data_IF_809143445059
#
_entry.id   IF_809143445059
#
_cell.length_a   1.000
_cell.length_b   1.000
_cell.length_c   1.000
_cell.angle_alpha   90.00
_cell.angle_beta   90.00
_cell.angle_gamma   90.00
#
_symmetry.space_group_name_H-M   'P 1'
#
loop_
_entity.id
_entity.type
_entity.pdbx_description
1 polymer ?
#
# COMPACT_ATOMS: atom_id res chain seq x y z
N UNK A 1 -6.96 15.85 -24.24
CA UNK A 1 -6.57 15.40 -22.54
C UNK A 1 -5.32 15.27 -22.52
N UNK A 2 -4.87 15.78 -21.00
CA UNK A 2 -3.89 15.80 -20.88
C UNK A 2 -3.71 14.78 -19.26
N UNK A 3 -3.14 14.02 -19.46
CA UNK A 3 -3.19 12.78 -18.11
C UNK A 3 -1.43 13.60 -17.21
N UNK A 4 -2.18 13.61 -15.99
CA UNK A 4 -0.87 13.65 -15.19
C UNK A 4 -0.92 12.83 -14.14
N UNK A 5 0.47 12.14 -13.98
CA UNK A 5 0.60 10.88 -13.05
C UNK A 5 1.53 11.72 -12.64
N UNK A 6 1.81 11.34 -10.92
CA UNK A 6 2.30 11.96 -9.43
C UNK A 6 2.41 10.33 -9.04
N UNK A 7 4.06 10.33 -8.93
CA UNK A 7 4.98 9.29 -8.25
C UNK A 7 4.35 9.57 -6.63
N UNK A 8 4.05 9.31 -5.60
CA UNK A 8 4.59 9.76 -4.12
C UNK A 8 5.23 8.65 -3.56
N UNK A 9 5.71 9.16 -3.04
CA UNK A 9 7.20 7.92 -1.88
C UNK A 9 5.98 7.44 -1.09
N UNK A 10 5.87 5.69 -0.88
CA UNK A 10 5.00 5.25 0.13
C UNK A 10 6.04 5.44 1.37
N UNK A 11 7.10 5.44 1.38
CA UNK A 11 8.12 5.17 2.85
C UNK A 11 7.34 6.26 3.54
N UNK A 12 7.09 5.68 5.58
CA UNK A 12 6.77 6.40 6.42
C UNK A 12 7.50 8.00 6.56
N UNK A 13 9.00 8.19 6.12
CA UNK A 13 9.38 10.00 5.87
C UNK A 13 9.11 10.63 5.16
N UNK A 14 8.46 9.55 3.22
CA UNK A 14 8.06 10.54 2.16
C UNK A 14 6.60 11.13 2.46
N UNK A 15 5.77 10.38 3.79
CA UNK A 15 4.25 10.80 3.53
C UNK A 15 4.15 11.86 3.56
N UNK A 16 4.95 12.96 4.49
CA UNK A 16 4.94 14.38 4.86
C UNK A 16 4.86 15.09 4.03
N UNK A 17 5.88 14.46 2.58
CA UNK A 17 6.10 15.51 1.41
C UNK A 17 4.93 15.07 0.16
N UNK A 18 3.97 14.59 0.52
CA UNK A 18 3.09 14.24 -0.49
C UNK A 18 1.80 15.85 -0.42
N UNK A 19 1.78 15.74 -2.08
CA UNK A 19 1.13 16.70 -2.66
C UNK A 19 -0.32 16.92 -2.01
N UNK A 20 -0.77 18.20 -1.72
CA UNK A 20 -2.44 18.09 -1.19
C UNK A 20 -3.12 17.38 -2.45
N UNK A 21 -3.94 17.05 -2.08
CA UNK A 21 -4.94 15.95 -2.98
C UNK A 21 -6.33 16.35 -3.47
N UNK A 22 -6.25 17.70 -3.56
CA UNK A 22 -7.47 19.00 -3.88
C UNK A 22 -8.27 18.68 -5.02
N UNK A 23 -7.01 17.92 -6.32
CA UNK A 23 -7.59 17.98 -7.37
C UNK A 23 -7.37 16.57 -7.97
N UNK A 24 -7.39 15.55 -7.62
CA UNK A 24 -6.99 14.15 -7.73
C UNK A 24 -8.17 13.64 -8.89
N UNK A 25 -8.54 13.29 -9.55
CA UNK A 25 -9.42 12.27 -9.96
C UNK A 25 -9.42 10.63 -9.24
N UNK A 26 -8.34 10.09 -9.15
CA UNK A 26 -7.97 8.75 -9.34
C UNK A 26 -6.53 8.54 -8.31
N UNK A 27 -6.60 7.59 -7.69
CA UNK A 27 -5.67 7.27 -6.54
C UNK A 27 -5.39 5.81 -6.79
N UNK A 28 -4.31 5.56 -7.53
CA UNK A 28 -3.83 3.69 -7.35
C UNK A 28 -2.84 3.79 -6.56
N UNK A 29 -3.39 2.84 -5.40
CA UNK A 29 -2.17 2.27 -4.31
C UNK A 29 -2.10 1.40 -4.61
N UNK A 30 -0.83 1.03 -4.64
CA UNK A 30 0.12 -0.15 -4.65
C UNK A 30 0.25 -0.91 -3.79
N UNK A 31 -0.17 -1.83 -3.27
CA UNK A 31 -0.38 -2.46 -2.18
C UNK A 31 0.92 -4.06 -2.54
N UNK A 32 1.86 -4.31 -1.67
CA UNK A 32 2.89 -5.54 -2.02
C UNK A 32 2.35 -6.63 -1.28
N UNK A 33 1.21 -7.33 -2.02
CA UNK A 33 0.73 -8.69 -1.22
C UNK A 33 1.84 -9.71 -0.92
N UNK A 34 2.89 -9.92 -1.46
CA UNK A 34 3.67 -10.79 -1.53
C UNK A 34 4.65 -10.42 0.23
N UNK A 35 4.42 -9.07 0.63
CA UNK A 35 5.22 -8.87 1.42
C UNK A 35 4.97 -9.06 3.01
N UNK A 36 3.97 -9.77 2.99
CA UNK A 36 3.33 -10.71 4.48
C UNK A 36 4.13 -11.09 5.34
N UNK A 37 5.74 -11.98 4.80
CA UNK A 37 6.51 -12.06 5.79
C UNK A 37 7.66 -11.12 5.99
N UNK A 38 7.65 -9.92 5.84
CA UNK A 38 8.34 -8.76 5.54
C UNK A 38 8.30 -7.91 6.89
N UNK A 39 9.25 -6.94 7.36
CA UNK A 39 9.42 -5.93 8.62
C UNK A 39 9.82 -4.56 7.25
N UNK A 40 9.27 -3.32 8.26
CA UNK A 40 9.74 -2.31 7.67
C UNK A 40 11.15 -2.22 7.57
N UNK A 41 12.09 -1.23 6.94
CA UNK A 41 13.28 -0.85 6.67
C UNK A 41 13.91 -0.01 8.20
N UNK A 42 12.49 0.98 8.36
CA UNK A 42 13.02 1.49 9.50
C UNK A 42 12.31 1.19 10.90
N UNK A 43 11.68 -0.07 10.61
CA UNK A 43 10.94 -0.20 11.75
C UNK A 43 10.93 -2.18 11.61
N UNK A 44 11.63 -2.51 12.47
CA UNK A 44 11.75 -3.89 12.60
C UNK A 44 10.65 -4.89 12.97
N UNK A 45 9.91 -4.37 13.47
CA UNK A 45 8.59 -4.39 14.95
C UNK A 45 7.56 -4.12 14.15
N UNK A 46 6.91 -3.56 12.68
CA UNK A 46 6.23 -3.66 11.85
C UNK A 46 5.89 -4.50 10.59
N UNK A 47 5.01 -5.26 10.65
CA UNK A 47 4.84 -5.60 9.71
C UNK A 47 4.25 -4.74 7.55
N UNK A 48 4.81 -5.00 7.01
CA UNK A 48 4.88 -4.38 6.10
C UNK A 48 3.49 -4.69 5.11
N UNK A 49 2.56 -5.75 5.15
CA UNK A 49 1.54 -5.72 5.05
C UNK A 49 0.45 -4.68 6.11
N UNK A 50 0.74 -4.81 7.07
CA UNK A 50 -0.02 -4.14 8.14
C UNK A 50 0.21 -2.46 8.14
N UNK A 51 1.12 -2.12 7.53
CA UNK A 51 1.54 -0.45 7.30
C UNK A 51 1.14 -0.05 6.21
N UNK A 52 0.97 -0.89 5.36
CA UNK A 52 0.46 -0.88 3.75
C UNK A 52 -1.46 -0.56 4.29
N UNK A 53 -2.05 -1.60 4.97
CA UNK A 53 -3.12 -1.34 5.12
C UNK A 53 -3.78 -0.37 5.95
N UNK A 54 -3.08 -0.17 7.49
CA UNK A 54 -3.40 1.13 8.07
C UNK A 54 -3.15 2.44 6.73
N UNK A 55 -1.79 2.80 6.04
CA UNK A 55 -2.19 3.99 4.99
C UNK A 55 -3.10 3.94 4.04
N UNK A 56 -3.52 2.61 3.83
CA UNK A 56 -4.66 2.67 3.09
C UNK A 56 -5.84 2.71 3.37
N UNK A 57 -6.36 2.44 4.62
CA UNK A 57 -7.34 2.89 5.90
C UNK A 57 -7.54 4.21 5.91
N UNK A 58 -6.25 5.20 6.32
CA UNK A 58 -6.14 6.65 6.66
C UNK A 58 -6.35 7.21 4.66
N UNK A 59 -5.90 6.69 3.94
CA UNK A 59 -6.48 7.41 3.15
C UNK A 59 -8.04 7.30 2.48
N UNK A 60 -8.40 5.88 2.72
CA UNK A 60 -10.15 6.00 2.32
C UNK A 60 -10.90 6.61 3.49
N UNK A 61 -10.12 6.94 4.59
CA UNK A 61 -11.00 7.88 6.04
C UNK A 61 -10.87 9.18 5.67
N UNK A 62 -10.10 9.92 4.68
CA UNK A 62 -9.84 11.03 4.22
C UNK A 62 -10.94 11.58 3.89
N UNK A 63 -11.83 12.42 4.25
CA UNK A 63 -12.87 13.01 3.31
C UNK A 63 -12.58 13.83 2.41
N UNK A 64 -11.82 14.64 2.15
CA UNK A 64 -11.15 15.05 1.33
C UNK A 64 -10.45 14.25 0.20
N UNK A 65 -11.01 13.39 -0.02
CA UNK A 65 -10.69 11.68 -1.16
C UNK A 65 -11.94 11.23 -1.81
N UNK A 66 -13.21 11.96 -0.94
CA UNK A 66 -14.23 10.81 -0.67
C UNK A 66 -14.93 11.00 -1.87
N UNK A 67 -14.74 11.67 -3.09
CA UNK A 67 -15.05 11.33 -4.44
C UNK A 67 -14.09 11.43 -5.11
N UNK A 68 -12.72 10.69 -4.73
CA UNK A 68 -11.70 10.35 -5.24
C UNK A 68 -11.98 8.84 -5.99
N UNK A 69 -11.81 8.05 -7.36
CA UNK A 69 -11.89 6.83 -7.40
C UNK A 69 -10.41 6.35 -7.03
N UNK A 70 -10.67 5.14 -6.32
CA UNK A 70 -9.86 4.58 -5.54
C UNK A 70 -9.54 3.05 -6.44
N UNK A 71 -8.28 2.93 -6.86
CA UNK A 71 -7.63 1.65 -7.65
C UNK A 71 -6.82 1.08 -6.80
N UNK A 72 -7.03 0.01 -6.44
CA UNK A 72 -6.41 -1.03 -5.64
C UNK A 72 -5.47 -1.78 -6.57
N UNK A 73 -4.19 -1.65 -6.70
CA UNK A 73 -3.12 -2.69 -7.37
C UNK A 73 -2.72 -3.47 -6.24
N UNK A 74 -2.98 -4.92 -6.36
CA UNK A 74 -1.88 -6.14 -5.40
C UNK A 74 -1.20 -6.54 -5.72
N UNK A 75 0.05 -5.88 -5.83
CA UNK A 75 1.49 -6.11 -6.35
C UNK A 75 2.68 -7.33 -6.48
N UNK A 76 2.75 -8.28 -7.49
CA UNK A 76 3.85 -9.31 -6.46
C UNK A 76 3.31 -9.97 -6.47
N UNK A 77 2.29 -10.44 -7.12
CA UNK A 77 1.41 -11.95 -7.69
C UNK A 77 2.36 -12.80 -7.72
N UNK A 78 3.58 -12.75 -8.46
CA UNK A 78 4.26 -13.92 -9.42
C UNK A 78 4.94 -14.58 -7.58
N UNK A 79 5.62 -13.27 -6.97
CA UNK A 79 5.99 -13.54 -5.77
C UNK A 79 5.61 -14.07 -4.38
N UNK A 80 4.23 -13.75 -4.27
CA UNK A 80 3.14 -14.42 -3.33
C UNK A 80 3.33 -15.73 -4.20
N UNK A 81 3.13 -16.21 -4.92
CA UNK A 81 2.47 -17.45 -5.93
C UNK A 81 3.99 -17.92 -5.57
N UNK A 82 5.20 -17.75 -5.41
CA UNK A 82 5.91 -18.69 -5.60
C UNK A 82 6.47 -19.16 -3.85
N UNK A 83 6.25 -18.46 -3.24
CA UNK A 83 6.05 -18.38 -1.52
C UNK A 83 4.83 -19.53 -0.99
N UNK A 84 3.99 -19.20 -1.50
CA UNK A 84 2.57 -19.79 -1.54
C UNK A 84 3.37 -21.66 -1.65
N UNK A 85 3.66 -21.90 -3.10
CA UNK A 85 4.52 -22.92 -3.49
C UNK A 85 5.15 -23.67 -2.49
N UNK A 86 6.32 -22.87 -1.86
CA UNK A 86 6.90 -22.99 -0.98
C UNK A 86 6.76 -23.58 0.14
N UNK A 87 5.12 -23.49 0.46
CA UNK A 87 4.74 -23.31 1.66
C UNK A 87 4.81 -22.67 3.00
N UNK A 88 5.02 -21.20 2.63
CA UNK A 88 5.13 -20.18 3.27
C UNK A 88 3.44 -19.62 3.58
N UNK A 89 2.88 -20.27 4.98
CA UNK A 89 1.97 -19.64 5.21
C UNK A 89 1.66 -18.33 5.53
N UNK A 90 0.38 -17.47 5.14
CA UNK A 90 -0.11 -16.03 5.23
C UNK A 90 -0.17 -15.83 6.84
N UNK A 91 -1.11 -17.11 7.43
CA UNK A 91 -1.42 -16.80 9.09
C UNK A 91 -0.59 -16.81 9.92
N UNK A 92 0.72 -17.22 9.35
CA UNK A 92 1.94 -17.15 10.09
C UNK A 92 1.95 -15.78 10.75
N UNK A 93 2.13 -14.74 9.43
CA UNK A 93 2.34 -13.44 9.67
C UNK A 93 1.20 -12.44 9.89
N UNK A 94 0.44 -12.94 9.04
CA UNK A 94 -0.74 -11.52 9.28
C UNK A 94 -2.34 -12.53 9.91
N UNK A 95 -2.24 -12.23 11.84
CA UNK A 95 -3.37 -12.54 12.20
C UNK A 95 -4.66 -11.74 11.80
N UNK A 96 -5.91 -12.13 11.94
CA UNK A 96 -7.13 -11.72 11.39
C UNK A 96 -7.59 -11.00 13.01
#
# INVERSE_FOLDING_TARGET
>A
MDWRIFDVGGHRDQRQTWPPFSDVNAIIFLAPISAFGQVLVEDKKVNRIEDSLLLFRSICENKLLGKVNMVLFLNKVDILERKLKAGVKVSRYVRS
#
